data_IF_758715455150
#
_entry.id   IF_758715455150
#
_cell.length_a   1.000
_cell.length_b   1.000
_cell.length_c   1.000
_cell.angle_alpha   90.00
_cell.angle_beta   90.00
_cell.angle_gamma   90.00
#
_symmetry.space_group_name_H-M   'P 1'
#
loop_
_entity.id
_entity.type
_entity.pdbx_description
1 polymer ?
#
# COMPACT_ATOMS: atom_id res chain seq x y z
N UNK A 1 12.20 -14.02 -7.48
CA UNK A 1 10.73 -13.52 -7.20
C UNK A 1 11.01 -12.26 -7.41
N UNK A 2 10.27 -11.51 -8.36
CA UNK A 2 10.66 -10.37 -9.01
C UNK A 2 9.49 -10.12 -8.18
N UNK A 3 9.81 -8.57 -7.43
CA UNK A 3 9.37 -7.24 -6.74
C UNK A 3 8.61 -5.92 -7.43
N UNK A 4 7.55 -5.75 -7.37
CA UNK A 4 6.99 -4.52 -8.45
C UNK A 4 5.97 -4.07 -7.20
N UNK A 5 6.00 -2.92 -8.17
CA UNK A 5 5.53 -1.36 -7.58
C UNK A 5 4.51 -0.99 -8.06
N UNK A 6 3.28 -1.69 -8.13
CA UNK A 6 2.24 -1.61 -9.28
C UNK A 6 1.33 -1.77 -8.24
N UNK A 7 -0.21 -0.55 -8.31
CA UNK A 7 -1.28 -0.62 -7.11
C UNK A 7 -2.42 -1.34 -8.27
N UNK A 8 -3.19 -2.06 -7.47
CA UNK A 8 -4.54 -2.61 -8.47
C UNK A 8 -5.94 -2.07 -7.31
N UNK A 9 -6.90 -2.33 -8.16
CA UNK A 9 -8.05 -1.99 -7.06
C UNK A 9 -9.06 -2.99 -7.59
N UNK A 10 -10.17 -3.71 -6.75
CA UNK A 10 -11.37 -3.92 -7.39
C UNK A 10 -12.37 -3.33 -6.57
N UNK A 11 -13.16 -2.96 -7.30
CA UNK A 11 -14.43 -2.33 -6.76
C UNK A 11 -15.66 -3.37 -6.57
N UNK A 12 -15.68 -3.85 -5.92
CA UNK A 12 -16.81 -4.91 -5.25
C UNK A 12 -18.51 -4.84 -5.30
N UNK A 13 -18.60 -3.23 -5.43
CA UNK A 13 -19.92 -3.01 -5.67
C UNK A 13 -20.51 -3.27 -7.36
N UNK A 14 -19.53 -2.80 -8.07
CA UNK A 14 -19.75 -3.13 -9.60
C UNK A 14 -19.62 -4.85 -9.77
N UNK A 15 -20.59 -4.99 -10.60
CA UNK A 15 -20.75 -6.53 -11.60
C UNK A 15 -20.28 -6.00 -13.53
N UNK A 16 -19.47 -6.90 -13.87
CA UNK A 16 -18.43 -7.54 -13.52
C UNK A 16 -16.90 -7.21 -12.80
N UNK A 17 -16.66 -8.35 -12.03
CA UNK A 17 -15.67 -8.06 -10.64
C UNK A 17 -14.11 -8.00 -11.54
N UNK A 18 -13.79 -6.72 -12.24
CA UNK A 18 -12.38 -6.77 -12.81
C UNK A 18 -11.43 -5.61 -11.94
N UNK A 19 -9.96 -6.31 -12.11
CA UNK A 19 -9.06 -5.77 -11.47
C UNK A 19 -9.18 -4.81 -12.28
N UNK A 20 -8.63 -3.73 -11.73
CA UNK A 20 -8.03 -2.23 -12.51
C UNK A 20 -6.93 -1.84 -11.89
N UNK A 21 -6.05 -1.45 -13.00
CA UNK A 21 -4.42 -0.76 -12.30
C UNK A 21 -4.39 0.58 -12.43
N UNK A 22 -4.23 1.15 -10.99
CA UNK A 22 -4.14 1.96 -10.84
C UNK A 22 -3.01 2.82 -11.11
N UNK A 23 -2.87 4.54 -11.38
CA UNK A 23 -1.64 5.09 -11.72
C UNK A 23 -1.72 6.53 -11.30
N UNK A 24 -1.16 5.88 -9.77
CA UNK A 24 -1.39 7.14 -8.25
C UNK A 24 -0.34 8.07 -8.46
N UNK A 25 -0.57 9.00 -8.47
CA UNK A 25 0.26 10.32 -7.89
C UNK A 25 1.03 10.23 -6.96
N UNK A 26 2.32 11.06 -6.75
CA UNK A 26 2.92 11.27 -5.18
C UNK A 26 4.33 10.21 -4.77
N UNK A 27 3.99 10.03 -3.81
CA UNK A 27 5.81 9.16 -3.41
C UNK A 27 5.33 7.74 -3.03
N UNK A 28 5.74 7.31 -4.49
CA UNK A 28 4.99 5.45 -4.28
C UNK A 28 5.76 5.13 -3.43
N UNK A 29 5.94 3.76 -3.00
CA UNK A 29 6.67 2.84 -2.09
C UNK A 29 7.36 2.24 -2.94
N UNK A 30 8.55 1.94 -2.47
CA UNK A 30 9.01 0.73 -3.53
C UNK A 30 9.00 -0.49 -3.27
N UNK A 31 9.44 -1.15 -3.97
CA UNK A 31 8.86 -2.45 -4.28
C UNK A 31 9.11 -3.41 -3.07
N UNK A 32 8.46 -3.94 -2.63
CA UNK A 32 8.15 -4.64 -0.96
C UNK A 32 7.61 -6.26 -1.17
N UNK A 33 8.20 -6.98 -0.26
CA UNK A 33 7.40 -7.78 0.52
C UNK A 33 6.65 -8.37 1.63
N UNK A 34 5.77 -8.94 1.93
CA UNK A 34 5.78 -8.98 3.89
C UNK A 34 5.10 -8.09 4.32
N UNK A 35 4.66 -6.92 4.23
CA UNK A 35 4.75 -6.10 3.90
C UNK A 35 2.67 -5.93 4.80
N UNK A 36 2.59 -5.17 5.53
CA UNK A 36 1.25 -5.19 6.23
C UNK A 36 0.70 -3.67 5.51
N UNK A 37 -0.44 -4.46 4.90
CA UNK A 37 -1.86 -3.30 5.01
C UNK A 37 -3.05 -3.36 5.63
N UNK A 38 -3.41 -2.42 5.42
CA UNK A 38 -5.28 -2.32 6.36
C UNK A 38 -5.60 -0.99 5.51
N UNK A 39 -6.94 -1.29 5.57
CA UNK A 39 -8.03 -0.09 4.81
C UNK A 39 -8.56 0.51 6.20
N UNK A 40 -8.72 1.99 6.12
CA UNK A 40 -9.78 2.68 7.22
C UNK A 40 -11.05 2.81 6.55
N UNK A 41 -11.74 2.89 7.86
CA UNK A 41 -13.32 3.66 7.46
C UNK A 41 -13.56 4.93 6.50
N UNK A 42 -12.15 5.85 6.70
CA UNK A 42 -12.29 7.21 5.66
C UNK A 42 -11.74 6.80 4.65
N UNK A 43 -11.78 5.68 3.44
CA UNK A 43 -11.20 5.17 2.33
C UNK A 43 -9.89 5.83 2.14
N UNK A 44 -8.56 5.54 3.18
CA UNK A 44 -7.13 5.27 2.99
C UNK A 44 -6.97 3.63 3.27
N UNK A 45 -5.82 3.31 2.60
CA UNK A 45 -5.39 2.17 2.67
C UNK A 45 -3.85 2.75 3.16
N UNK A 46 -3.74 2.11 3.68
CA UNK A 46 -2.38 1.91 4.90
C UNK A 46 -1.57 1.00 4.63
N UNK A 47 -0.11 1.04 4.21
CA UNK A 47 0.77 0.23 3.59
C UNK A 47 2.21 0.27 4.77
N UNK A 48 2.35 -0.56 5.44
CA UNK A 48 3.63 -0.34 6.55
C UNK A 48 4.46 -1.66 6.35
N UNK A 49 5.86 -1.06 6.45
CA UNK A 49 6.40 -2.28 6.20
C UNK A 49 7.23 -2.81 5.00
N UNK A 50 7.64 -3.99 6.00
CA UNK A 50 8.27 -5.21 4.65
C UNK A 50 9.48 -5.66 4.61
N UNK A 51 9.50 -6.13 3.27
CA UNK A 51 11.60 -6.25 3.37
C UNK A 51 11.37 -6.04 1.76
N UNK A 52 12.91 -5.33 1.09
CA UNK A 52 12.77 -5.64 -0.20
C UNK A 52 13.35 -7.02 -1.01
N UNK A 53 13.86 -6.84 -2.23
CA UNK A 53 14.35 -8.17 -2.33
C UNK A 53 15.45 -8.80 -1.80
N UNK A 54 16.55 -8.17 -1.12
CA UNK A 54 17.41 -8.53 -0.65
C UNK A 54 16.96 -8.80 0.50
N UNK A 55 15.90 -9.07 1.51
CA UNK A 55 15.41 -9.63 2.57
C UNK A 55 16.09 -8.04 3.34
N UNK A 56 16.19 -6.76 2.93
CA UNK A 56 16.46 -5.77 3.72
C UNK A 56 14.82 -5.59 4.53
N UNK A 57 14.87 -4.81 5.86
CA UNK A 57 13.22 -4.47 6.30
C UNK A 57 13.33 -3.17 6.03
N UNK A 58 11.95 -2.84 5.96
CA UNK A 58 11.53 -1.44 5.68
C UNK A 58 10.96 -1.08 6.95
N UNK A 59 11.58 -0.03 7.58
CA UNK A 59 10.67 1.06 8.64
C UNK A 59 9.54 2.12 8.23
N UNK A 60 9.45 2.57 6.89
CA UNK A 60 8.55 3.17 6.24
C UNK A 60 6.86 3.15 6.31
N UNK A 61 6.15 4.03 6.25
CA UNK A 61 4.71 3.80 5.79
C UNK A 61 4.23 4.51 5.03
N UNK A 62 3.03 3.93 4.24
CA UNK A 62 2.51 4.82 3.07
C UNK A 62 1.27 4.95 3.17
N UNK A 63 0.26 5.73 3.01
CA UNK A 63 -0.93 6.34 2.66
C UNK A 63 -1.20 6.19 1.14
N UNK A 64 -2.11 4.93 0.51
CA UNK A 64 -3.10 5.49 -0.43
C UNK A 64 -4.38 5.93 -0.32
N UNK A 65 -4.86 7.26 -0.79
CA UNK A 65 -5.98 7.78 -0.76
C UNK A 65 -6.31 8.11 -2.04
N UNK A 66 -8.06 8.09 -2.16
CA UNK A 66 -8.48 8.35 -3.51
C UNK A 66 -9.10 10.20 -3.24
N UNK A 67 -8.89 10.74 -4.08
CA UNK A 67 -9.35 11.94 -4.32
C UNK A 67 -10.67 12.15 -4.34
N UNK A 68 -11.14 13.51 -4.47
CA UNK A 68 -12.57 13.26 -4.79
C UNK A 68 -12.73 13.53 -6.30
N UNK A 69 -11.56 14.09 -7.31
CA UNK A 69 -11.59 13.79 -8.45
C UNK A 69 -10.90 12.32 -8.56
N UNK A 70 -11.14 11.19 -8.27
CA UNK A 70 -11.21 9.93 -9.00
C UNK A 70 -9.34 9.50 -8.92
N UNK A 71 -8.80 10.44 -8.48
CA UNK A 71 -7.54 10.05 -8.76
C UNK A 71 -7.18 9.97 -7.32
N UNK A 72 -5.55 8.97 -7.76
CA UNK A 72 -5.19 8.54 -6.52
C UNK A 72 -3.70 8.52 -5.98
N UNK A 73 -3.59 9.05 -4.51
CA UNK A 73 -2.67 9.25 -4.65
C UNK A 73 -1.83 8.87 -3.35
N UNK A 74 -0.23 8.19 -3.43
CA UNK A 74 0.61 7.75 -2.21
C UNK A 74 1.33 9.19 -1.57
N UNK A 75 0.93 8.30 -0.44
CA UNK A 75 2.13 9.85 0.70
C UNK A 75 2.37 9.02 1.60
N UNK A 76 4.03 9.60 1.95
CA UNK A 76 4.50 8.97 2.91
C UNK A 76 3.66 9.35 4.55
N UNK A 77 3.36 8.51 5.06
CA UNK A 77 2.68 8.53 6.48
C UNK A 77 3.81 9.41 7.54
N UNK A 78 3.16 10.50 8.06
CA UNK A 78 3.95 11.15 9.11
C UNK A 78 4.38 10.39 10.39
N UNK A 79 5.45 9.82 10.75
CA UNK A 79 6.02 9.13 11.94
C UNK A 79 6.63 8.15 11.48
N UNK A 80 7.03 7.43 12.33
CA UNK A 80 8.45 5.99 12.09
C UNK A 80 7.53 5.09 12.28
N UNK A 81 6.76 4.34 11.33
CA UNK A 81 6.50 3.08 10.87
C UNK A 81 6.91 2.40 12.33
N UNK A 82 5.76 1.20 13.52
CA UNK A 82 6.32 1.03 14.61
C UNK A 82 6.95 0.06 14.19
N UNK A 83 8.32 -0.08 14.97
CA UNK A 83 9.01 -1.14 15.17
C UNK A 83 9.20 -2.51 14.10
N UNK A 84 10.17 -2.70 13.13
CA UNK A 84 9.54 -4.13 12.70
C UNK A 84 9.68 -5.29 13.67
N UNK A 85 8.08 -5.35 13.56
CA UNK A 85 7.93 -6.77 14.65
C UNK A 85 7.30 -7.51 13.83
N UNK A 86 8.40 -8.64 13.63
CA UNK A 86 8.25 -10.37 13.43
C UNK A 86 6.78 -10.47 14.06
N UNK A 87 5.69 -11.23 13.07
CA UNK A 87 4.93 -11.49 13.87
C UNK A 87 3.21 -10.43 13.96
N UNK A 88 2.15 -10.58 13.16
CA UNK A 88 1.14 -10.31 13.43
C UNK A 88 0.61 -11.46 12.62
N UNK A 89 -0.06 -12.64 13.40
CA UNK A 89 -1.11 -13.41 12.50
C UNK A 89 -2.59 -12.53 13.19
N UNK A 90 -3.78 -12.58 12.29
CA UNK A 90 -4.71 -12.77 12.86
C UNK A 90 -5.24 -14.00 11.83
#
# INVERSE_FOLDING_TARGET
KRTVSDAWTLDTAQKPYAWQKLNPEGDRPSARMYATASARSDGMFLLCGGRDSSGTPLADAYGLLMHRNGQWEWTLAPGVSPSPRYENQV
#
